data_IF_252054758296
#
_entry.id   IF_252054758296
#
_cell.length_a   1.000
_cell.length_b   1.000
_cell.length_c   1.000
_cell.angle_alpha   90.00
_cell.angle_beta   90.00
_cell.angle_gamma   90.00
#
_symmetry.space_group_name_H-M   'P 1'
#
loop_
_entity.id
_entity.type
_entity.pdbx_description
1 polymer ?
#
# COMPACT_ATOMS: atom_id res chain seq x y z
N UNK A 1 13.77 12.35 11.79
CA UNK A 1 12.71 12.44 11.39
C UNK A 1 12.37 11.43 10.24
N UNK A 2 11.20 10.49 10.46
CA UNK A 2 10.81 9.22 9.40
C UNK A 2 10.78 10.27 8.15
N UNK A 3 11.38 9.76 6.63
CA UNK A 3 10.69 10.54 5.69
C UNK A 3 11.16 9.88 4.69
N UNK A 4 9.74 10.02 4.05
CA UNK A 4 9.52 8.68 2.53
C UNK A 4 9.45 9.93 1.24
N UNK A 5 10.03 9.24 0.25
CA UNK A 5 10.13 10.12 -0.69
C UNK A 5 9.67 9.18 -2.03
N UNK A 6 8.24 9.81 -2.70
CA UNK A 6 7.45 9.06 -3.62
C UNK A 6 7.81 9.87 -5.02
N UNK A 7 8.72 8.78 -5.97
CA UNK A 7 8.99 9.10 -7.42
C UNK A 7 8.27 9.04 -8.42
N UNK A 8 7.48 10.15 -9.15
CA UNK A 8 6.33 9.45 -9.91
C UNK A 8 6.68 10.09 -11.42
N UNK A 9 6.57 9.87 -12.63
CA UNK A 9 6.61 10.12 -13.86
C UNK A 9 4.78 10.37 -14.17
N UNK A 10 4.35 11.09 -13.40
CA UNK A 10 2.97 11.58 -13.96
C UNK A 10 0.87 10.60 -14.00
N UNK A 11 1.65 9.49 -14.00
CA UNK A 11 0.25 9.04 -14.02
C UNK A 11 0.02 8.13 -12.61
N UNK A 12 0.88 7.89 -11.61
CA UNK A 12 0.76 7.43 -10.34
C UNK A 12 1.50 8.12 -9.30
N UNK A 13 0.94 7.60 -8.32
CA UNK A 13 1.30 8.05 -6.79
C UNK A 13 1.10 8.82 -6.38
N UNK A 14 0.25 9.89 -7.34
CA UNK A 14 -0.95 10.99 -5.82
C UNK A 14 -1.51 10.44 -4.98
N UNK A 15 -2.11 9.56 -5.00
CA UNK A 15 -3.02 9.37 -3.66
C UNK A 15 -2.58 8.66 -2.97
N UNK A 16 -1.15 7.88 -3.24
CA UNK A 16 -0.15 7.60 -2.34
C UNK A 16 0.75 8.48 -1.52
N UNK A 17 1.04 9.42 -1.93
CA UNK A 17 1.50 10.89 -0.88
C UNK A 17 0.41 11.15 -0.83
N UNK A 18 -0.94 11.64 -0.84
CA UNK A 18 -1.92 12.16 -0.14
C UNK A 18 -2.25 11.03 1.48
N UNK A 19 -1.94 10.05 1.03
CA UNK A 19 -2.34 9.05 2.15
C UNK A 19 -1.05 8.90 3.12
N UNK A 20 -0.36 9.06 2.59
CA UNK A 20 1.42 8.44 3.42
C UNK A 20 1.81 9.75 4.20
N UNK A 21 1.43 10.74 3.51
CA UNK A 21 1.73 12.46 4.17
C UNK A 21 1.33 12.51 5.32
N UNK A 22 -0.06 12.07 5.70
CA UNK A 22 -0.72 12.41 7.09
C UNK A 22 -0.53 11.05 7.93
N UNK A 23 0.64 10.37 7.86
CA UNK A 23 1.76 9.71 8.81
C UNK A 23 2.79 9.60 9.10
N UNK A 24 3.47 10.33 7.66
CA UNK A 24 5.04 10.56 7.85
C UNK A 24 5.26 11.49 6.92
N UNK A 25 6.39 12.25 6.91
CA UNK A 25 6.94 13.16 6.64
C UNK A 25 7.23 12.68 4.71
N UNK A 26 6.44 13.62 4.18
CA UNK A 26 6.87 12.75 2.52
C UNK A 26 7.03 13.52 1.94
N UNK A 27 7.92 13.58 0.62
CA UNK A 27 7.63 14.37 -0.15
C UNK A 27 7.66 13.64 -1.78
N UNK A 28 7.00 14.55 -2.37
CA UNK A 28 7.01 14.13 -3.90
C UNK A 28 7.93 14.99 -4.80
N UNK A 29 8.23 14.23 -5.45
CA UNK A 29 8.76 14.22 -6.78
C UNK A 29 8.54 14.09 -8.01
N UNK A 30 8.05 14.67 -9.03
CA UNK A 30 7.77 14.54 -10.39
C UNK A 30 8.92 14.67 -11.26
N UNK A 31 9.27 13.29 -11.83
CA UNK A 31 10.32 13.63 -13.16
C UNK A 31 9.73 13.11 -14.35
N UNK A 32 10.02 14.27 -15.54
CA UNK A 32 9.60 13.97 -16.58
C UNK A 32 9.75 12.75 -17.44
N UNK A 33 8.90 12.46 -17.77
CA UNK A 33 9.13 10.96 -18.74
C UNK A 33 10.07 11.04 -19.95
N UNK A 34 10.61 10.04 -20.08
CA UNK A 34 12.06 10.46 -21.34
C UNK A 34 10.87 9.93 -22.43
N UNK A 35 11.37 10.87 -23.44
CA UNK A 35 10.67 11.08 -24.84
C UNK A 35 11.19 10.05 -25.91
N UNK A 36 12.30 9.28 -25.22
CA UNK A 36 13.30 8.39 -26.53
C UNK A 36 12.86 7.32 -26.26
N UNK A 37 12.65 5.93 -26.69
CA UNK A 37 12.61 4.66 -25.92
C UNK A 37 14.01 3.92 -25.15
N UNK A 38 14.64 5.05 -25.66
CA UNK A 38 16.36 4.63 -25.00
C UNK A 38 17.23 5.47 -24.26
N UNK A 39 17.52 5.64 -23.19
CA UNK A 39 17.53 6.82 -22.18
C UNK A 39 19.37 6.69 -22.19
N UNK A 40 20.03 7.66 -22.94
CA UNK A 40 21.50 8.08 -22.93
C UNK A 40 21.94 8.78 -21.56
N UNK A 41 20.80 9.46 -20.87
CA UNK A 41 21.62 10.39 -19.72
C UNK A 41 19.92 10.53 -19.16
N UNK A 42 19.55 9.87 -17.60
CA UNK A 42 18.48 10.24 -16.90
C UNK A 42 18.93 11.76 -16.00
N UNK A 43 18.68 12.62 -16.58
CA UNK A 43 19.13 14.07 -15.24
C UNK A 43 17.91 14.44 -13.90
N UNK A 44 18.30 14.36 -13.19
CA UNK A 44 17.42 13.98 -12.09
C UNK A 44 18.03 15.54 -11.43
N UNK A 45 16.68 16.43 -10.69
CA UNK A 45 17.55 17.83 -10.50
C UNK A 45 18.06 17.54 -9.27
N UNK A 46 19.16 18.28 -8.97
CA UNK A 46 20.09 18.22 -8.03
C UNK A 46 19.26 18.63 -6.63
N UNK A 47 18.48 19.49 -6.83
CA UNK A 47 16.90 19.55 -5.58
C UNK A 47 16.64 18.27 -5.00
N UNK A 48 16.16 17.21 -6.37
CA UNK A 48 15.11 16.00 -6.38
C UNK A 48 16.23 15.19 -5.84
N UNK A 49 17.15 14.86 -6.09
CA UNK A 49 18.32 14.51 -5.41
C UNK A 49 18.33 14.30 -3.83
N UNK A 50 18.70 15.79 -3.66
CA UNK A 50 19.07 15.76 -2.62
C UNK A 50 17.89 15.45 -1.31
N UNK A 51 16.63 15.90 -2.14
CA UNK A 51 15.39 15.46 -1.15
C UNK A 51 15.54 13.57 -0.84
N UNK A 52 15.60 13.01 -2.17
CA UNK A 52 15.33 11.84 -1.93
C UNK A 52 16.92 11.10 -1.24
N UNK A 53 18.09 11.53 -0.87
CA UNK A 53 18.93 11.03 0.06
C UNK A 53 18.40 11.25 1.22
N UNK A 54 17.77 12.73 1.38
CA UNK A 54 17.39 13.04 3.17
C UNK A 54 15.79 12.07 3.39
N UNK A 55 15.51 10.91 2.26
CA UNK A 55 14.31 10.25 2.90
C UNK A 55 15.18 8.99 3.46
N UNK A 56 14.50 7.96 4.36
CA UNK A 56 14.33 6.49 4.75
C UNK A 56 13.61 5.73 3.71
N UNK A 57 12.64 6.24 3.38
CA UNK A 57 11.86 5.04 2.04
C UNK A 57 11.46 6.16 0.60
N UNK A 58 12.51 5.55 -0.20
CA UNK A 58 11.85 5.52 -1.88
C UNK A 58 10.70 4.53 -2.41
N UNK A 59 10.06 5.20 -2.80
CA UNK A 59 9.05 4.46 -3.37
C UNK A 59 8.87 5.06 -5.21
N UNK A 60 9.16 4.26 -5.72
CA UNK A 60 8.85 4.56 -6.95
C UNK A 60 7.70 4.30 -7.99
N UNK A 61 7.18 5.21 -8.55
CA UNK A 61 6.02 5.00 -9.27
C UNK A 61 5.92 5.34 -11.02
N UNK A 62 7.17 4.80 -11.23
CA UNK A 62 7.91 5.38 -12.84
C UNK A 62 7.40 3.98 -13.58
N UNK A 63 7.19 4.31 -14.84
CA UNK A 63 6.57 3.29 -15.97
C UNK A 63 7.66 2.99 -16.77
N UNK A 64 8.94 3.65 -17.06
CA UNK A 64 10.07 3.31 -17.66
C UNK A 64 11.04 2.30 -16.82
N UNK A 65 11.48 1.05 -17.38
CA UNK A 65 12.00 0.42 -16.49
C UNK A 65 13.65 1.10 -16.70
N UNK A 66 13.82 1.73 -17.51
CA UNK A 66 15.36 2.62 -17.65
C UNK A 66 15.37 3.18 -16.48
N UNK A 67 14.12 4.36 -16.17
CA UNK A 67 13.86 5.24 -15.15
C UNK A 67 14.09 4.68 -13.66
N UNK A 68 13.38 3.43 -13.55
CA UNK A 68 13.22 2.92 -12.43
C UNK A 68 14.39 2.06 -12.17
N UNK A 69 15.58 1.49 -12.79
CA UNK A 69 16.79 1.07 -12.59
C UNK A 69 17.40 2.07 -11.77
N UNK A 70 17.88 3.39 -12.96
CA UNK A 70 18.30 4.32 -12.82
C UNK A 70 18.25 4.84 -10.82
N UNK A 71 16.95 5.61 -10.54
CA UNK A 71 16.27 5.43 -9.51
C UNK A 71 17.26 4.50 -8.01
N UNK A 72 16.62 3.18 -8.46
CA UNK A 72 17.37 2.10 -8.18
C UNK A 72 18.78 2.52 -7.95
N UNK A 73 19.68 2.06 -8.71
CA UNK A 73 21.11 2.25 -8.71
C UNK A 73 21.32 3.11 -8.30
N UNK A 74 21.00 4.06 -8.52
CA UNK A 74 21.73 5.70 -7.71
C UNK A 74 21.47 6.23 -5.85
N UNK A 75 20.52 5.19 -5.67
CA UNK A 75 19.67 5.72 -4.01
C UNK A 75 19.52 4.35 -3.69
N UNK A 76 20.07 3.32 -3.97
CA UNK A 76 20.06 1.55 -2.96
C UNK A 76 20.84 1.85 -1.90
N UNK A 77 22.54 2.45 -2.15
CA UNK A 77 23.10 3.50 -0.75
C UNK A 77 23.05 4.54 -0.30
N UNK A 78 21.86 5.00 -0.35
CA UNK A 78 21.31 6.54 0.30
C UNK A 78 20.31 6.13 1.16
N UNK A 79 19.63 5.25 0.82
CA UNK A 79 18.30 5.05 1.48
C UNK A 79 17.91 3.89 2.20
N UNK A 80 17.34 4.05 3.30
CA UNK A 80 17.31 2.44 3.97
C UNK A 80 16.51 1.63 3.03
N UNK A 81 15.47 1.96 2.43
CA UNK A 81 14.53 0.74 1.72
C UNK A 81 13.95 1.48 0.62
N UNK A 82 13.75 0.86 -0.44
CA UNK A 82 13.33 1.25 -2.16
C UNK A 82 12.03 0.09 -2.23
N UNK A 83 11.00 0.50 -2.36
CA UNK A 83 9.94 -0.02 -2.58
C UNK A 83 9.86 0.55 -4.58
N UNK A 84 9.84 -0.62 -5.07
CA UNK A 84 9.54 -0.37 -6.80
C UNK A 84 7.78 -0.67 -6.95
N UNK A 85 6.90 0.28 -6.89
CA UNK A 85 5.43 0.14 -6.99
C UNK A 85 5.04 -0.07 -8.35
N UNK A 86 6.04 -0.25 -9.48
CA UNK A 86 5.75 -0.36 -10.64
C UNK A 86 6.82 -1.11 -11.62
N UNK A 87 6.60 -2.26 -11.97
CA UNK A 87 7.91 -2.98 -12.88
C UNK A 87 6.62 -4.35 -13.60
N UNK A 88 7.77 -4.46 -14.52
CA UNK A 88 6.92 -5.53 -15.23
C UNK A 88 7.91 -6.74 -15.69
N UNK A 89 7.76 -7.84 -15.88
CA UNK A 89 8.25 -9.12 -16.09
C UNK A 89 9.55 -9.90 -15.00
N UNK A 90 9.99 -10.96 -14.77
CA UNK A 90 10.68 -11.72 -13.27
C UNK A 90 12.04 -11.33 -13.31
N UNK A 91 13.04 -10.81 -15.06
CA UNK A 91 14.09 -10.67 -14.88
C UNK A 91 14.50 -9.64 -14.53
N UNK A 92 13.44 -8.47 -14.31
CA UNK A 92 13.57 -6.83 -14.10
C UNK A 92 13.30 -7.02 -12.77
N UNK A 93 12.41 -7.78 -12.22
CA UNK A 93 12.29 -7.97 -10.33
C UNK A 93 13.27 -8.14 -10.32
N UNK A 94 14.06 -9.60 -10.56
CA UNK A 94 14.81 -10.15 -9.95
C UNK A 94 16.31 -9.37 -9.97
N UNK A 95 16.14 -8.50 -10.96
CA UNK A 95 17.48 -7.65 -10.97
C UNK A 95 17.34 -6.21 -10.01
N UNK A 96 16.20 -6.00 -9.62
CA UNK A 96 15.75 -5.06 -8.13
C UNK A 96 16.01 -5.61 -7.67
N UNK A 97 15.67 -6.84 -6.89
CA UNK A 97 15.51 -7.73 -5.69
C UNK A 97 16.65 -7.97 -5.85
N UNK A 98 17.89 -7.88 -6.42
CA UNK A 98 19.13 -8.31 -6.04
C UNK A 98 20.02 -7.60 -4.82
N UNK A 99 19.55 -6.40 -5.16
CA UNK A 99 19.42 -5.19 -4.13
C UNK A 99 18.82 -6.11 -3.11
N UNK A 100 19.72 -6.19 -1.47
CA UNK A 100 18.94 -6.50 0.01
C UNK A 100 17.72 -5.44 0.36
N UNK A 101 18.07 -4.04 0.48
CA UNK A 101 17.00 -3.36 0.46
C UNK A 101 15.80 -2.63 -0.49
N UNK A 102 15.59 -3.42 -1.52
CA UNK A 102 15.12 -2.94 -2.41
C UNK A 102 13.23 -4.45 -2.31
N UNK A 103 12.44 -3.83 -2.43
CA UNK A 103 10.92 -4.91 -2.60
C UNK A 103 9.92 -4.22 -4.06
N UNK A 104 9.60 -5.21 -4.97
CA UNK A 104 8.96 -5.26 -5.92
C UNK A 104 7.49 -6.13 -5.67
N UNK A 105 6.87 -5.44 -4.63
CA UNK A 105 5.44 -5.96 -4.81
C UNK A 105 4.67 -6.15 -6.12
N UNK A 106 4.05 -7.15 -6.09
CA UNK A 106 2.95 -7.40 -7.35
C UNK A 106 1.80 -6.69 -6.98
N UNK A 107 1.35 -6.31 -5.69
CA UNK A 107 0.50 -5.21 -5.33
C UNK A 107 1.12 -4.46 -4.30
N UNK A 108 1.29 -3.11 -4.56
CA UNK A 108 1.32 -2.59 -2.87
C UNK A 108 0.49 -2.36 -1.89
N UNK A 109 -0.71 -2.96 -1.61
CA UNK A 109 -1.76 -3.62 -0.91
C UNK A 109 -1.67 -4.52 -0.16
N UNK A 110 -0.04 -5.51 -0.37
CA UNK A 110 0.24 -6.77 -0.18
C UNK A 110 1.66 -6.63 0.87
N UNK A 111 2.19 -5.13 0.78
CA UNK A 111 3.36 -5.12 1.70
C UNK A 111 3.10 -5.34 3.21
N UNK A 112 4.07 -6.12 3.93
CA UNK A 112 4.28 -6.36 4.97
C UNK A 112 5.51 -6.42 5.69
N UNK A 113 5.80 -6.72 7.02
CA UNK A 113 7.09 -6.42 7.90
C UNK A 113 7.60 -7.73 7.32
N UNK A 114 9.37 -7.39 7.09
CA UNK A 114 9.87 -8.56 7.09
C UNK A 114 11.40 -8.68 7.83
N UNK A 115 11.48 -7.92 8.71
CA UNK A 115 12.70 -7.95 10.03
C UNK A 115 13.53 -6.47 10.30
N UNK A 116 13.02 -5.74 9.06
CA UNK A 116 14.36 -4.28 9.38
C UNK A 116 13.40 -3.46 9.54
N UNK A 117 13.95 -2.34 10.70
CA UNK A 117 13.27 -1.94 11.70
C UNK A 117 12.92 -0.67 10.95
N UNK A 118 13.50 -0.13 9.58
CA UNK A 118 12.92 1.18 9.01
C UNK A 118 11.78 0.80 7.90
N UNK A 119 11.63 -0.54 7.54
CA UNK A 119 11.04 -0.91 6.53
C UNK A 119 9.59 -1.18 7.31
N UNK A 120 9.39 -1.87 8.97
CA UNK A 120 9.06 -1.87 9.06
C UNK A 120 7.68 -1.01 10.42
N UNK A 121 9.07 -0.08 10.38
CA UNK A 121 8.17 0.71 10.67
C UNK A 121 7.29 1.96 9.99
N UNK A 122 7.80 1.49 8.20
CA UNK A 122 6.84 2.47 6.80
C UNK A 122 5.48 1.14 7.01
N UNK A 123 5.68 0.01 7.11
CA UNK A 123 4.81 -0.98 6.81
C UNK A 123 3.65 -0.90 7.75
N UNK A 124 4.08 -0.68 9.54
CA UNK A 124 3.13 -0.77 10.40
C UNK A 124 2.25 0.02 10.06
N UNK A 125 2.29 1.41 9.29
CA UNK A 125 0.81 1.92 9.23
C UNK A 125 0.42 2.09 7.43
N UNK A 126 1.24 1.82 6.69
CA UNK A 126 1.05 1.53 5.21
C UNK A 126 1.38 0.77 4.53
N UNK A 127 0.56 -0.64 3.92
CA UNK A 127 0.60 -1.29 3.78
C UNK A 127 -0.76 -2.55 3.63
N UNK A 128 -0.53 -3.83 3.77
CA UNK A 128 -1.87 -5.01 3.71
C UNK A 128 -2.86 -4.38 4.78
N UNK A 129 -3.81 -3.91 4.27
CA UNK A 129 -5.14 -3.46 5.32
C UNK A 129 -5.33 -4.27 6.53
N UNK A 130 -5.26 -3.85 7.64
CA UNK A 130 -5.39 -3.83 9.26
C UNK A 130 -6.53 -3.22 9.83
N UNK A 131 -7.82 -3.52 10.62
CA UNK A 131 -8.71 -2.92 10.66
C UNK A 131 -9.02 -3.66 12.23
N UNK A 132 -9.64 -2.73 13.21
CA UNK A 132 -10.26 -3.20 14.40
C UNK A 132 -11.75 -2.71 14.34
N UNK A 133 -12.66 -3.20 14.73
CA UNK A 133 -13.80 -3.10 15.03
C UNK A 133 -14.38 -2.82 16.45
N UNK A 134 -14.52 -1.85 16.91
CA UNK A 134 -15.08 -1.73 18.06
C UNK A 134 -16.55 -2.04 18.75
N UNK A 135 -17.10 -2.74 19.42
CA UNK A 135 -18.18 -3.27 19.61
C UNK A 135 -18.94 -2.72 20.94
N UNK A 136 -20.22 -2.68 20.92
CA UNK A 136 -20.80 -2.24 22.16
C UNK A 136 -22.15 -3.25 22.12
N UNK A 137 -21.93 -4.24 23.42
CA UNK A 137 -22.14 -5.74 23.33
C UNK A 137 -21.69 -6.10 21.76
N UNK A 138 -23.28 -6.37 20.87
CA UNK A 138 -23.04 -6.83 20.10
C UNK A 138 -23.06 -6.04 18.52
N UNK A 139 -23.10 -4.67 18.86
CA UNK A 139 -23.22 -3.66 17.94
C UNK A 139 -21.98 -3.02 17.54
N UNK A 140 -21.87 -2.63 16.14
CA UNK A 140 -20.67 -2.08 15.54
C UNK A 140 -20.71 -0.60 16.21
N UNK A 141 -19.35 0.15 16.95
CA UNK A 141 -19.94 1.27 17.61
C UNK A 141 -18.49 2.29 16.78
N UNK A 142 -17.60 1.72 16.38
CA UNK A 142 -16.47 2.19 15.68
C UNK A 142 -15.88 1.41 14.70
N UNK A 143 -14.86 1.72 13.69
CA UNK A 143 -13.86 1.11 13.19
C UNK A 143 -12.66 1.87 13.05
N UNK A 144 -11.77 0.94 13.35
CA UNK A 144 -10.17 1.82 13.70
C UNK A 144 -8.90 1.33 12.24
N UNK A 145 -9.09 2.09 11.73
CA UNK A 145 -7.84 1.66 10.51
C UNK A 145 -6.66 1.71 11.33
N UNK A 146 -5.97 0.28 11.48
CA UNK A 146 -4.47 0.04 12.09
C UNK A 146 -3.39 0.42 11.16
N UNK A 147 -3.85 0.05 9.92
CA UNK A 147 -2.77 -0.26 8.14
C UNK A 147 -3.58 0.00 7.34
N UNK A 148 -3.56 1.21 6.53
CA UNK A 148 -3.68 1.41 5.70
C UNK A 148 -3.35 1.39 4.65
N UNK A 149 -4.04 0.35 3.12
CA UNK A 149 -3.47 0.78 1.71
C UNK A 149 -2.68 2.19 1.14
N UNK A 150 -1.94 1.79 0.59
CA UNK A 150 -1.07 3.34 0.26
C UNK A 150 -1.91 4.01 -0.53
N UNK A 151 -2.81 3.39 -1.28
CA UNK A 151 -3.48 4.49 -2.07
C UNK A 151 -5.00 5.79 -0.60
N UNK A 152 -5.06 4.91 -0.02
CA UNK A 152 -6.35 5.40 1.16
C UNK A 152 -6.91 4.40 1.19
N UNK A 153 -7.29 3.22 0.06
CA UNK A 153 -8.73 2.36 -0.44
C UNK A 153 -9.25 1.96 0.87
N UNK A 154 -8.30 1.65 2.08
CA UNK A 154 -8.74 0.94 3.14
C UNK A 154 -9.75 2.00 4.06
N UNK A 155 -9.51 3.20 4.37
CA UNK A 155 -10.18 4.08 5.08
C UNK A 155 -11.54 4.41 4.05
N UNK A 156 -11.25 4.31 2.67
CA UNK A 156 -12.51 4.55 2.22
C UNK A 156 -13.84 3.36 2.31
N UNK A 157 -13.20 2.61 2.66
CA UNK A 157 -14.02 1.27 2.49
C UNK A 157 -14.27 1.03 4.16
N UNK A 158 -13.50 1.76 4.84
CA UNK A 158 -13.85 1.74 6.35
C UNK A 158 -15.25 2.65 6.81
N UNK A 159 -14.77 3.85 6.35
CA UNK A 159 -15.99 4.92 6.11
C UNK A 159 -17.25 4.38 6.22
N UNK A 160 -17.28 3.84 4.76
CA UNK A 160 -18.62 3.24 3.77
C UNK A 160 -19.20 2.13 4.83
N UNK A 161 -18.35 1.10 5.70
CA UNK A 161 -18.86 0.50 6.52
C UNK A 161 -19.73 1.03 7.75
N UNK A 162 -18.62 1.90 8.26
CA UNK A 162 -18.83 2.60 9.14
C UNK A 162 -20.37 3.55 9.16
N UNK A 163 -20.48 3.76 8.39
CA UNK A 163 -22.08 4.62 7.50
C UNK A 163 -22.68 3.55 7.53
N UNK A 164 -23.01 2.55 6.83
CA UNK A 164 -23.87 1.47 6.81
C UNK A 164 -24.16 1.04 8.08
N UNK A 165 -23.59 0.53 8.89
CA UNK A 165 -23.33 -0.77 10.09
C UNK A 165 -23.22 -0.15 11.35
N UNK A 166 -23.43 1.45 11.65
CA UNK A 166 -23.02 2.04 12.71
C UNK A 166 -24.55 1.27 13.52
N UNK A 167 -24.62 1.09 14.74
CA UNK A 167 -25.43 0.64 15.69
C UNK A 167 -26.10 -0.44 15.38
N UNK A 168 -25.70 -1.46 14.32
CA UNK A 168 -26.01 -2.73 13.48
C UNK A 168 -25.39 -3.62 14.22
N UNK A 169 -26.27 -4.93 14.17
CA UNK A 169 -25.15 -6.10 14.76
C UNK A 169 -24.29 -6.66 13.62
N UNK A 170 -23.32 -7.04 14.26
CA UNK A 170 -22.35 -7.80 12.46
C UNK A 170 -22.71 -8.87 12.02
N UNK A 171 -22.61 -9.11 11.26
CA UNK A 171 -23.10 -9.70 9.76
C UNK A 171 -21.64 -10.64 9.96
N UNK A 172 -21.14 -11.78 10.21
CA UNK A 172 -20.13 -12.16 9.61
C UNK A 172 -19.65 -12.94 7.97
N UNK A 173 -20.54 -12.98 7.35
CA UNK A 173 -20.55 -13.56 6.37
C UNK A 173 -20.96 -12.54 5.29
N UNK A 174 -22.03 -11.51 5.79
CA UNK A 174 -22.05 -10.46 4.70
C UNK A 174 -21.11 -9.56 4.65
N UNK A 175 -20.98 -8.57 5.74
CA UNK A 175 -20.02 -7.63 6.03
C UNK A 175 -18.90 -7.65 5.44
N UNK A 176 -17.65 -8.97 5.09
CA UNK A 176 -16.41 -9.17 4.82
C UNK A 176 -16.51 -8.95 2.74
N UNK A 177 -17.93 -9.67 2.62
CA UNK A 177 -18.35 -9.99 0.91
C UNK A 177 -18.17 -8.41 0.55
N UNK A 178 -19.33 -7.47 1.34
CA UNK A 178 -19.51 -6.11 1.10
C UNK A 178 -18.14 -5.24 0.89
N UNK A 179 -17.24 -5.56 2.18
CA UNK A 179 -15.94 -5.04 2.02
C UNK A 179 -15.15 -5.05 0.63
N UNK A 180 -15.17 -6.32 0.32
CA UNK A 180 -14.37 -6.75 -0.60
C UNK A 180 -15.23 -6.09 -2.09
N UNK A 181 -16.36 -6.19 -1.92
CA UNK A 181 -17.49 -5.16 -3.33
C UNK A 181 -16.94 -3.96 -3.30
N UNK A 182 -17.13 -3.29 -2.13
CA UNK A 182 -16.82 -2.08 -2.12
C UNK A 182 -15.50 -1.63 -2.87
N UNK A 183 -14.29 -2.25 -2.56
CA UNK A 183 -13.34 -1.72 -3.02
C UNK A 183 -13.14 -1.77 -4.49
N UNK A 184 -14.16 -2.38 -5.11
CA UNK A 184 -14.40 -2.09 -6.61
C UNK A 184 -14.57 -0.85 -6.83
N UNK A 185 -15.51 -0.33 -5.77
CA UNK A 185 -16.32 1.41 -6.04
C UNK A 185 -14.82 2.30 -5.92
N UNK A 186 -14.01 1.96 -5.40
CA UNK A 186 -13.25 3.00 -5.36
C UNK A 186 -12.02 3.38 -6.31
N UNK A 187 -11.42 4.32 -7.08
CA UNK A 187 -11.16 4.57 -8.53
C UNK A 187 -9.09 3.70 -8.34
N UNK A 188 -9.13 2.39 -7.91
CA UNK A 188 -7.90 1.73 -7.73
C UNK A 188 -7.01 1.95 -8.85
N UNK A 189 -6.32 2.25 -8.92
CA UNK A 189 -5.40 2.26 -10.36
C UNK A 189 -4.19 0.80 -10.36
N UNK A 190 -4.71 -0.17 -9.82
CA UNK A 190 -4.44 -1.59 -9.95
C UNK A 190 -4.16 -2.22 -11.21
N UNK A 191 -3.64 -2.88 -11.75
CA UNK A 191 -3.85 -3.64 -13.30
C UNK A 191 -5.21 -4.14 -13.13
N UNK A 192 -5.98 -4.22 -13.98
CA UNK A 192 -6.57 -5.31 -14.49
C UNK A 192 -6.15 -6.64 -15.24
N UNK A 193 -6.62 -7.79 -15.00
CA UNK A 193 -6.15 -9.14 -15.36
C UNK A 193 -5.74 -8.77 -17.17
N UNK A 194 -4.76 -9.00 -17.59
CA UNK A 194 -4.18 -9.52 -19.12
C UNK A 194 -3.81 -10.89 -18.86
N UNK A 195 -5.05 -11.22 -20.22
CA UNK A 195 -5.05 -12.63 -20.50
C UNK A 195 -3.85 -13.07 -21.21
N UNK A 196 -3.40 -14.27 -20.51
CA UNK A 196 -1.96 -14.78 -20.59
C UNK A 196 -0.99 -14.31 -20.25
N UNK A 197 -1.02 -13.56 -19.63
CA UNK A 197 0.20 -12.73 -18.59
C UNK A 197 -0.12 -12.63 -17.39
N UNK A 198 -1.32 -12.49 -16.55
CA UNK A 198 -1.37 -12.37 -15.36
C UNK A 198 -1.84 -13.70 -15.06
N UNK A 199 -1.57 -13.87 -14.02
CA UNK A 199 -1.70 -15.28 -13.23
C UNK A 199 -2.78 -15.28 -12.28
N UNK A 200 -2.80 -13.61 -11.77
CA UNK A 200 -4.17 -12.93 -11.24
C UNK A 200 -4.80 -12.24 -11.01
N UNK A 201 -6.12 -11.07 -11.24
CA UNK A 201 -6.13 -9.81 -11.11
C UNK A 201 -5.50 -9.39 -10.12
N UNK A 202 -5.15 -7.93 -10.24
CA UNK A 202 -4.60 -7.28 -9.18
C UNK A 202 -5.64 -6.49 -8.37
N UNK A 203 -6.63 -6.50 -8.99
CA UNK A 203 -8.02 -5.62 -8.49
C UNK A 203 -8.95 -6.75 -7.56
N UNK A 204 -8.71 -7.59 -8.06
CA UNK A 204 -9.46 -9.30 -7.24
C UNK A 204 -8.33 -9.45 -5.87
N UNK A 205 -7.28 -9.10 -6.17
CA UNK A 205 -6.40 -9.20 -5.13
C UNK A 205 -6.30 -8.51 -3.74
N UNK A 206 -6.32 -7.12 -4.46
CA UNK A 206 -6.49 -5.77 -3.66
C UNK A 206 -8.08 -6.04 -2.89
N UNK A 207 -9.34 -7.11 -3.15
CA UNK A 207 -10.42 -6.65 -2.55
C UNK A 207 -10.24 -8.16 -1.69
N UNK A 208 -9.64 -8.90 -2.05
CA UNK A 208 -9.86 -9.91 -1.20
C UNK A 208 -9.30 -9.57 -0.19
N UNK A 209 -7.27 -8.92 -0.26
CA UNK A 209 -7.03 -8.45 1.24
C UNK A 209 -7.96 -7.62 1.95
N UNK A 210 -8.75 -6.90 1.67
CA UNK A 210 -9.51 -6.18 2.09
C UNK A 210 -10.47 -6.86 2.95
N UNK A 211 -11.60 -7.58 2.01
CA UNK A 211 -12.62 -8.44 2.54
C UNK A 211 -11.76 -9.46 3.90
N UNK A 212 -10.94 -9.82 3.22
CA UNK A 212 -9.82 -11.05 4.82
C UNK A 212 -9.83 -10.48 6.10
N UNK A 213 -9.40 -8.65 5.38
CA UNK A 213 -8.93 -7.83 7.00
C UNK A 213 -10.20 -7.41 7.93
N UNK A 214 -11.20 -7.62 7.40
CA UNK A 214 -12.16 -7.26 7.98
C UNK A 214 -13.18 -8.30 8.36
N UNK A 215 -12.82 -9.67 8.19
CA UNK A 215 -13.23 -10.60 7.79
C UNK A 215 -12.05 -11.38 9.49
N UNK A 216 -10.81 -11.07 9.62
CA UNK A 216 -10.45 -11.09 11.02
C UNK A 216 -10.55 -10.19 12.06
N UNK A 217 -11.08 -9.05 11.68
CA UNK A 217 -11.41 -7.86 12.88
C UNK A 217 -12.89 -8.46 13.21
N UNK A 218 -12.99 -9.20 12.07
CA UNK A 218 -15.00 -9.79 12.94
C UNK A 218 -14.09 -11.04 13.88
N UNK A 219 -13.76 -11.56 13.83
CA UNK A 219 -13.22 -12.92 14.48
C UNK A 219 -12.60 -12.61 15.74
N UNK A 220 -11.71 -11.71 15.65
CA UNK A 220 -11.20 -11.12 16.43
C UNK A 220 -12.01 -10.31 17.68
N UNK A 221 -12.87 -9.56 17.10
CA UNK A 221 -14.40 -8.95 17.97
C UNK A 221 -15.17 -9.84 18.49
N UNK A 222 -15.38 -10.97 18.05
CA UNK A 222 -16.13 -11.59 18.45
C UNK A 222 -15.28 -12.69 19.81
N UNK A 223 -14.66 -12.98 19.71
CA UNK A 223 -13.30 -13.76 20.76
C UNK A 223 -13.53 -12.50 21.93
N UNK A 224 -13.24 -11.54 21.63
CA UNK A 224 -13.33 -10.64 22.65
C UNK A 224 -14.38 -10.49 23.57
N UNK A 225 -15.58 -10.85 22.55
CA UNK A 225 -16.72 -10.74 23.60
C UNK A 225 -17.03 -11.85 24.25
N UNK A 226 -16.97 -12.86 23.70
CA UNK A 226 -16.69 -14.27 24.31
C UNK A 226 -15.73 -14.71 25.59
N UNK A 227 -14.91 -13.82 25.44
CA UNK A 227 -13.68 -14.06 26.51
C UNK A 227 -14.06 -12.93 27.90
N UNK A 228 -15.07 -11.88 27.24
CA UNK A 228 -15.68 -11.19 28.38
C UNK A 228 -17.23 -11.67 29.24
N UNK A 229 -17.70 -12.20 28.37
CA UNK A 229 -18.69 -13.26 28.73
C UNK A 229 -18.68 -14.35 29.88
N UNK A 230 -16.95 -14.84 29.52
CA UNK A 230 -16.54 -16.09 30.75
C UNK A 230 -16.15 -15.45 31.58
N UNK A 231 -16.37 -14.51 32.13
CA UNK A 231 -14.95 -13.44 33.40
C UNK A 231 -16.54 -13.14 34.13
N UNK A 232 -17.79 -13.82 34.09
CA UNK A 232 -18.84 -13.52 35.30
C UNK A 232 -18.78 -15.21 36.06
#
# INVERSE_FOLDING_TARGET
MFKVAIVTDGPYGDRAYDTIKKEFDTVFVELEQPTSMFMDDIEIPEEDVKLIEGSNILITYTTPPDLTLELVERFVDKVDWIIVAAWRGDGFKNQLEAHHNVTCPYIMCEIEENGNPIFDKFVSGIGKPKVVLKLDGNKLKDIVVLRSSPCGSTSFVADFIKENYLGKKLDPENLPTETGLKLQHYPCRAAKMRLFSDEECKKEMASELHRDAFEEAIAFAHRTLENRNLKI
#
